data_IF_671037948199
#
_entry.id   IF_671037948199
#
_cell.length_a   1.000
_cell.length_b   1.000
_cell.length_c   1.000
_cell.angle_alpha   90.00
_cell.angle_beta   90.00
_cell.angle_gamma   90.00
#
_symmetry.space_group_name_H-M   'P 1'
#
loop_
_entity.id
_entity.type
_entity.pdbx_description
1 polymer ?
#
# COMPACT_ATOMS: atom_id res chain seq x y z
N UNK A 1 -17.52 -9.77 12.90
CA UNK A 1 -15.54 -9.64 14.11
C UNK A 1 -15.08 -8.67 12.33
N UNK A 2 -14.85 -9.24 11.38
CA UNK A 2 -14.13 -8.88 10.30
C UNK A 2 -14.48 -7.56 9.39
N UNK A 3 -16.03 -6.82 9.98
CA UNK A 3 -16.43 -5.42 9.99
C UNK A 3 -15.18 -4.41 9.98
N UNK A 4 -14.82 -5.13 11.84
CA UNK A 4 -13.84 -3.86 12.35
C UNK A 4 -12.85 -3.88 11.68
N UNK A 5 -11.94 -4.93 11.01
CA UNK A 5 -11.07 -5.65 11.01
C UNK A 5 -10.37 -4.50 9.43
N UNK A 6 -11.88 -4.93 8.26
CA UNK A 6 -11.41 -4.50 7.01
C UNK A 6 -11.97 -3.13 6.61
N UNK A 7 -12.99 -2.25 7.72
CA UNK A 7 -13.81 -1.25 6.92
C UNK A 7 -13.73 0.03 8.47
N UNK A 8 -13.45 -0.76 9.67
CA UNK A 8 -13.60 0.72 10.65
C UNK A 8 -12.23 0.69 11.49
N UNK A 9 -11.46 0.45 10.80
CA UNK A 9 -9.58 0.61 11.17
C UNK A 9 -9.00 1.99 10.78
N UNK A 10 -8.90 2.91 11.56
CA UNK A 10 -8.81 4.38 10.59
C UNK A 10 -7.56 4.41 10.33
N UNK A 11 -6.68 3.64 10.57
CA UNK A 11 -5.64 3.34 9.94
C UNK A 11 -4.89 3.00 8.27
N UNK A 12 -6.79 2.36 7.97
CA UNK A 12 -6.53 2.13 6.27
C UNK A 12 -7.04 2.58 5.37
N UNK A 13 -6.35 3.63 4.85
CA UNK A 13 -6.42 4.47 3.60
C UNK A 13 -7.23 3.66 2.60
N UNK A 14 -8.62 3.90 2.75
CA UNK A 14 -9.69 3.47 1.54
C UNK A 14 -9.38 4.40 0.35
N UNK A 15 -8.26 5.47 -0.18
CA UNK A 15 -8.76 6.31 -1.07
C UNK A 15 -7.54 6.14 -2.24
N UNK A 16 -7.16 6.42 -2.77
CA UNK A 16 -6.46 6.24 -4.11
C UNK A 16 -5.04 6.63 -3.58
N UNK A 17 -3.91 5.96 -4.07
CA UNK A 17 -2.36 6.27 -4.21
C UNK A 17 -2.27 7.75 -3.85
N UNK A 18 -1.56 7.52 -2.72
CA UNK A 18 -1.11 9.60 -2.82
C UNK A 18 -0.22 9.23 -3.40
N UNK A 19 0.71 10.72 -4.10
CA UNK A 19 1.55 11.13 -5.19
C UNK A 19 2.81 10.65 -4.56
N UNK A 20 3.06 10.65 -3.36
CA UNK A 20 4.14 9.84 -2.41
C UNK A 20 4.04 8.13 -2.67
N UNK A 21 3.43 8.04 -1.90
CA UNK A 21 2.84 6.29 -2.66
C UNK A 21 2.87 5.80 -3.89
N UNK A 22 2.76 6.65 -5.00
CA UNK A 22 3.08 6.20 -6.00
C UNK A 22 4.43 6.24 -6.81
N UNK A 23 5.38 7.42 -6.56
CA UNK A 23 6.74 7.62 -5.83
C UNK A 23 7.78 6.49 -5.87
N UNK A 24 7.14 5.89 -4.50
CA UNK A 24 7.76 4.23 -3.97
C UNK A 24 7.64 3.26 -4.61
N UNK A 25 6.12 3.25 -5.11
CA UNK A 25 5.71 1.98 -5.82
C UNK A 25 6.84 2.20 -7.34
N UNK A 26 6.77 3.22 -8.06
CA UNK A 26 7.32 3.57 -9.56
C UNK A 26 8.80 3.19 -8.89
N UNK A 27 9.44 3.87 -7.62
CA UNK A 27 10.87 3.59 -7.10
C UNK A 27 11.45 2.24 -7.39
N UNK A 28 10.46 1.62 -6.51
CA UNK A 28 10.26 0.12 -5.48
C UNK A 28 10.25 -1.36 -6.98
N UNK A 29 9.65 -0.65 -8.18
CA UNK A 29 9.27 -1.51 -8.86
C UNK A 29 10.44 -1.18 -10.04
N UNK A 30 11.29 -0.28 -10.27
CA UNK A 30 12.47 0.38 -11.00
C UNK A 30 13.57 -0.59 -10.71
N UNK A 31 13.66 -0.32 -9.24
CA UNK A 31 14.98 -1.62 -8.36
C UNK A 31 14.54 -2.84 -8.33
N UNK A 32 13.30 -3.63 -7.96
CA UNK A 32 12.65 -4.70 -8.17
C UNK A 32 12.06 -5.71 -8.78
N UNK A 33 11.40 -4.73 -10.09
CA UNK A 33 10.35 -5.05 -10.96
C UNK A 33 9.09 -5.57 -10.32
N UNK A 34 8.33 -6.54 -10.95
CA UNK A 34 7.08 -7.25 -10.86
C UNK A 34 6.59 -7.91 -9.74
N UNK A 35 7.58 -7.86 -8.45
CA UNK A 35 7.37 -7.98 -6.96
C UNK A 35 6.61 -7.25 -6.12
N UNK A 36 5.30 -7.33 -6.64
CA UNK A 36 4.02 -6.60 -6.00
C UNK A 36 3.95 -7.03 -4.36
N UNK A 37 4.15 -8.33 -4.46
CA UNK A 37 4.39 -8.66 -2.50
C UNK A 37 5.17 -8.05 -1.82
N UNK A 38 6.22 -7.76 -2.51
CA UNK A 38 7.22 -7.07 -1.80
C UNK A 38 7.41 -5.56 -1.18
N UNK A 39 6.49 -5.00 -2.80
CA UNK A 39 6.05 -3.52 -2.92
C UNK A 39 5.27 -3.35 -2.40
N UNK A 40 4.49 -4.01 -1.94
CA UNK A 40 3.37 -3.93 -1.22
C UNK A 40 3.35 -3.72 0.38
N UNK A 41 4.53 -4.66 1.11
CA UNK A 41 5.08 -5.10 2.43
C UNK A 41 5.74 -3.47 2.46
N UNK A 42 6.36 -2.20 1.53
CA UNK A 42 7.19 -1.26 2.05
C UNK A 42 5.78 -0.36 2.43
N UNK A 43 4.91 -0.52 1.97
CA UNK A 43 3.88 0.40 2.19
C UNK A 43 2.59 0.14 3.66
N UNK A 44 2.85 0.84 3.98
CA UNK A 44 2.30 0.40 5.60
C UNK A 44 1.16 1.37 5.36
N UNK A 45 0.13 0.60 5.85
CA UNK A 45 -0.85 0.64 6.15
C UNK A 45 -2.24 0.36 4.22
N UNK A 46 -1.36 -0.07 3.54
CA UNK A 46 -2.08 -0.41 2.81
C UNK A 46 -2.25 -2.25 2.80
#
# INVERSE_FOLDING_TARGET
RLRWLNYLRPDIKHGGFTEEEDNIICSLYSQMGSRWSLIASQLPGR
#
